data_IF_792497942045
#
_entry.id   IF_792497942045
#
_cell.length_a   1.000
_cell.length_b   1.000
_cell.length_c   1.000
_cell.angle_alpha   90.00
_cell.angle_beta   90.00
_cell.angle_gamma   90.00
#
_symmetry.space_group_name_H-M   'P 1'
#
loop_
_entity.id
_entity.type
_entity.pdbx_description
1 polymer ?
#
# COMPACT_ATOMS: atom_id res chain seq x y z
N UNK A 1 -1.14 8.51 -10.18
CA UNK A 1 -2.21 7.42 -10.59
C UNK A 1 -1.92 5.76 -10.69
N UNK A 2 -0.67 6.20 -10.11
CA UNK A 2 0.15 4.72 -10.28
C UNK A 2 1.37 4.78 -8.64
N UNK A 3 1.53 3.73 -8.68
CA UNK A 3 3.35 3.08 -8.58
C UNK A 3 4.68 2.20 -9.40
N UNK A 4 5.68 3.10 -9.22
CA UNK A 4 6.19 3.32 -10.20
C UNK A 4 7.75 1.71 -9.79
N UNK A 5 7.61 0.82 -10.01
CA UNK A 5 8.92 -0.12 -9.50
C UNK A 5 9.69 -0.05 -10.63
N UNK A 6 11.17 0.83 -10.36
CA UNK A 6 12.38 0.31 -11.64
C UNK A 6 13.25 -0.63 -10.34
N UNK A 7 13.48 -1.55 -11.53
CA UNK A 7 14.99 -1.71 -10.87
C UNK A 7 14.75 -3.30 -9.87
N UNK A 8 13.18 -3.79 -10.62
CA UNK A 8 12.37 -4.78 -9.47
C UNK A 8 13.40 -6.46 -10.06
N UNK A 9 12.84 -6.38 -11.05
CA UNK A 9 13.69 -7.68 -11.60
C UNK A 9 15.05 -8.16 -12.23
N UNK A 10 15.37 -6.88 -12.86
CA UNK A 10 16.95 -6.66 -13.34
C UNK A 10 16.96 -5.10 -13.47
N UNK A 11 18.15 -4.70 -13.68
CA UNK A 11 18.88 -3.35 -13.41
C UNK A 11 18.10 -2.61 -14.80
N UNK A 12 17.60 -1.42 -15.20
CA UNK A 12 16.38 -0.89 -15.86
C UNK A 12 15.28 -1.56 -16.21
N UNK A 13 14.89 -2.46 -15.61
CA UNK A 13 13.46 -2.94 -15.58
C UNK A 13 12.91 -2.28 -14.84
N UNK A 14 11.28 -1.72 -15.46
CA UNK A 14 10.52 -0.39 -15.01
C UNK A 14 9.50 -1.44 -15.13
N UNK A 15 8.91 -1.69 -13.96
CA UNK A 15 7.40 -2.13 -13.72
C UNK A 15 6.41 -0.90 -13.17
N UNK A 16 5.19 -0.87 -13.50
CA UNK A 16 3.97 0.13 -13.09
C UNK A 16 2.62 -0.69 -12.77
N UNK A 17 2.20 0.21 -11.62
CA UNK A 17 1.20 -0.85 -10.97
C UNK A 17 0.14 0.65 -10.93
N UNK A 18 -0.72 0.69 -12.33
CA UNK A 18 -1.52 1.44 -12.16
C UNK A 18 -2.92 1.51 -11.66
N UNK A 19 -3.57 2.78 -11.36
CA UNK A 19 -4.87 2.47 -10.13
C UNK A 19 -5.50 2.49 -11.01
N UNK A 20 -6.21 1.40 -11.88
CA UNK A 20 -7.55 1.39 -12.76
C UNK A 20 -8.54 0.41 -12.42
N UNK A 21 -9.79 0.91 -12.85
CA UNK A 21 -10.85 -0.03 -12.89
C UNK A 21 -10.59 -1.04 -13.68
N UNK A 22 -11.11 -2.53 -13.79
CA UNK A 22 -11.16 -3.45 -14.77
C UNK A 22 -12.13 -3.08 -15.79
N UNK A 23 -12.70 -2.15 -15.75
CA UNK A 23 -14.00 -1.59 -17.21
C UNK A 23 -13.42 -0.12 -17.14
N UNK A 24 -13.09 -0.13 -18.59
CA UNK A 24 -13.19 1.44 -19.29
C UNK A 24 -14.01 1.36 -20.15
N UNK A 25 -15.14 2.22 -20.38
CA UNK A 25 -15.65 2.03 -21.29
C UNK A 25 -16.32 1.10 -22.36
N UNK A 26 -16.63 -0.12 -21.63
CA UNK A 26 -17.18 -0.91 -21.46
C UNK A 26 -16.17 -2.25 -22.67
N UNK A 27 -15.12 -1.58 -22.30
CA UNK A 27 -13.64 -2.18 -23.27
C UNK A 27 -12.90 -3.15 -21.70
N UNK A 28 -13.03 -4.27 -22.07
CA UNK A 28 -12.11 -4.77 -20.86
C UNK A 28 -10.28 -4.86 -21.41
N UNK A 29 -9.39 -3.99 -20.40
CA UNK A 29 -8.53 -3.08 -20.58
C UNK A 29 -7.51 -4.44 -20.56
N UNK A 30 -7.67 -5.30 -19.55
CA UNK A 30 -7.20 -6.82 -19.50
C UNK A 30 -7.18 -7.72 -20.53
N UNK A 31 -8.29 -7.73 -21.73
CA UNK A 31 -8.06 -8.56 -22.67
C UNK A 31 -7.35 -7.74 -23.76
N UNK A 32 -7.38 -6.49 -24.16
CA UNK A 32 -6.26 -5.80 -24.85
C UNK A 32 -4.95 -5.65 -24.29
N UNK A 33 -4.63 -6.10 -22.93
CA UNK A 33 -3.25 -6.32 -22.76
C UNK A 33 -2.96 -7.70 -22.81
N UNK A 34 -3.87 -8.42 -23.05
CA UNK A 34 -3.44 -9.99 -23.42
C UNK A 34 -3.36 -10.33 -24.30
N UNK A 35 -3.99 -9.21 -25.20
CA UNK A 35 -3.84 -9.81 -26.68
C UNK A 35 -2.70 -9.02 -27.30
N UNK A 36 -1.90 -8.47 -26.60
CA UNK A 36 -0.97 -7.02 -27.50
C UNK A 36 -0.12 -6.76 -26.21
N UNK A 37 0.74 -7.74 -26.01
CA UNK A 37 2.27 -7.21 -24.84
C UNK A 37 2.85 -6.46 -25.37
N UNK A 38 3.07 -5.46 -26.55
CA UNK A 38 3.37 -4.11 -26.70
C UNK A 38 2.40 -3.13 -26.58
N UNK A 39 1.81 -3.53 -25.85
CA UNK A 39 0.78 -2.31 -25.04
C UNK A 39 1.22 -1.72 -23.77
N UNK A 40 2.60 -1.01 -24.03
CA UNK A 40 3.43 -1.00 -22.55
C UNK A 40 2.17 0.16 -21.68
N UNK A 41 2.63 -0.98 -20.41
CA UNK A 41 2.31 -0.42 -19.07
C UNK A 41 2.45 0.78 -18.87
N UNK A 42 4.18 1.13 -19.22
CA UNK A 42 4.83 2.43 -18.85
C UNK A 42 4.27 3.72 -19.55
N UNK A 43 3.86 3.32 -20.87
CA UNK A 43 3.26 4.59 -21.18
C UNK A 43 1.37 5.45 -20.89
N UNK A 44 0.78 3.80 -20.53
CA UNK A 44 -0.58 4.10 -20.23
C UNK A 44 -0.16 4.34 -18.30
N UNK A 45 0.37 4.19 -17.35
CA UNK A 45 1.21 4.40 -16.32
C UNK A 45 1.36 6.35 -16.53
N UNK A 46 2.70 5.99 -17.02
CA UNK A 46 2.93 7.46 -17.54
C UNK A 46 1.98 8.60 -18.02
N UNK A 47 1.19 8.33 -18.83
CA UNK A 47 0.24 8.85 -19.30
C UNK A 47 -1.25 9.17 -18.76
N UNK A 48 -1.71 8.43 -17.63
CA UNK A 48 -2.29 8.16 -16.78
C UNK A 48 -1.89 9.16 -15.32
N UNK A 49 -0.89 10.35 -15.67
CA UNK A 49 -0.33 11.46 -14.92
C UNK A 49 -1.55 12.39 -14.14
N UNK A 50 -1.13 12.89 -13.62
CA UNK A 50 -1.80 13.99 -12.86
C UNK A 50 -2.31 14.79 -14.38
N UNK A 51 -1.91 15.17 -15.01
CA UNK A 51 -2.96 16.25 -15.53
C UNK A 51 -4.26 15.39 -16.55
N UNK A 52 -3.98 13.56 -16.31
CA UNK A 52 -5.43 13.26 -16.98
C UNK A 52 -6.48 13.78 -15.62
N UNK A 53 -6.22 13.41 -14.53
CA UNK A 53 -6.74 13.43 -13.24
C UNK A 53 -7.66 14.75 -13.15
N UNK A 54 -6.66 16.09 -13.26
CA UNK A 54 -7.04 17.23 -13.55
C UNK A 54 -8.06 18.03 -15.19
N UNK A 55 -9.25 18.36 -14.43
CA UNK A 55 -10.19 18.75 -15.39
C UNK A 55 -10.70 20.24 -14.93
N UNK A 56 -10.64 20.97 -15.87
CA UNK A 56 -10.90 22.71 -15.31
C UNK A 56 -10.49 23.07 -14.02
N UNK A 57 -9.11 22.35 -13.52
CA UNK A 57 -8.48 22.88 -12.33
C UNK A 57 -9.60 22.36 -11.18
N UNK A 58 -9.84 21.32 -11.39
CA UNK A 58 -10.82 20.29 -10.67
C UNK A 58 -9.96 18.84 -10.47
N UNK A 59 -10.34 18.83 -9.69
CA UNK A 59 -9.74 17.41 -9.41
C UNK A 59 -11.10 15.68 -10.25
N UNK A 60 -10.47 15.50 -11.26
CA UNK A 60 -11.53 14.83 -12.05
C UNK A 60 -11.77 13.31 -10.89
N UNK A 61 -12.61 13.17 -10.15
CA UNK A 61 -12.95 11.82 -9.45
C UNK A 61 -13.61 10.71 -10.17
N UNK A 62 -13.57 10.91 -11.39
CA UNK A 62 -14.05 9.82 -12.25
C UNK A 62 -12.76 8.74 -12.20
N UNK A 63 -11.50 9.24 -12.77
CA UNK A 63 -10.44 8.58 -12.64
C UNK A 63 -9.61 8.11 -11.56
N UNK A 64 -9.45 6.63 -11.39
CA UNK A 64 -8.70 6.15 -10.28
C UNK A 64 -7.23 6.63 -9.69
N UNK A 65 -7.47 7.38 -8.39
CA UNK A 65 -5.91 7.96 -8.36
C UNK A 65 -6.14 7.72 -6.77
N UNK A 66 -4.60 7.62 -6.12
CA UNK A 66 -4.26 8.05 -4.99
C UNK A 66 -3.97 9.44 -4.35
N UNK A 67 -3.53 9.40 -3.40
CA UNK A 67 -2.99 10.67 -2.34
C UNK A 67 -1.72 10.12 -2.03
N UNK A 68 -0.81 11.87 -1.93
CA UNK A 68 0.49 11.69 -1.42
C UNK A 68 -0.13 12.67 -0.04
N UNK A 69 -0.19 12.58 1.02
CA UNK A 69 -0.44 12.96 1.91
C UNK A 69 0.60 12.88 3.42
N UNK A 70 0.50 14.21 3.54
CA UNK A 70 0.92 14.81 5.19
C UNK A 70 0.66 14.57 6.34
N UNK A 71 0.89 13.05 6.73
CA UNK A 71 -0.14 11.82 7.85
C UNK A 71 -0.04 13.26 9.22
N UNK A 72 0.77 14.09 9.91
CA UNK A 72 0.58 14.47 10.64
C UNK A 72 -0.19 15.70 10.19
N UNK A 73 -0.38 16.13 9.22
CA UNK A 73 -1.44 17.39 8.65
C UNK A 73 -2.86 16.51 8.64
N UNK A 74 -2.75 15.33 7.86
CA UNK A 74 -4.19 14.92 8.05
C UNK A 74 -4.63 14.94 9.31
N UNK A 75 -3.91 13.93 10.37
CA UNK A 75 -4.27 13.82 11.77
C UNK A 75 -5.04 15.42 12.10
N UNK A 76 -3.92 16.33 12.35
CA UNK A 76 -4.43 18.00 12.87
C UNK A 76 -5.72 18.07 12.31
N UNK A 77 -6.25 17.81 10.49
CA UNK A 77 -7.11 17.73 10.15
C UNK A 77 -8.37 16.96 10.64
N UNK A 78 -8.20 15.93 10.58
CA UNK A 78 -9.11 14.87 11.14
C UNK A 78 -9.68 15.49 12.49
N UNK A 79 -8.48 15.50 13.28
CA UNK A 79 -8.66 15.78 14.79
C UNK A 79 -9.66 17.51 14.97
N UNK A 80 -9.40 18.35 13.89
CA UNK A 80 -9.90 19.85 14.17
C UNK A 80 -12.01 19.22 13.78
N UNK A 81 -11.83 18.37 12.56
CA UNK A 81 -12.84 17.88 12.28
C UNK A 81 -14.00 17.09 13.19
N UNK A 82 -13.44 16.58 14.11
CA UNK A 82 -13.93 15.49 15.15
C UNK A 82 -14.70 16.13 16.51
N UNK A 83 -13.40 17.22 16.54
CA UNK A 83 -13.15 17.38 18.41
C UNK A 83 -14.61 18.44 19.14
N UNK A 84 -15.71 18.45 18.04
CA UNK A 84 -17.07 18.70 18.72
C UNK A 84 -17.95 17.32 18.36
N UNK A 85 -17.56 16.44 18.34
CA UNK A 85 -18.16 15.19 17.67
C UNK A 85 -17.94 14.01 18.89
N UNK A 86 -16.37 13.92 19.54
CA UNK A 86 -15.88 12.93 20.09
C UNK A 86 -15.64 13.94 21.76
N UNK A 87 -15.17 13.18 22.37
CA UNK A 87 -14.65 13.57 23.61
C UNK A 87 -13.09 13.33 23.44
N UNK A 88 -11.44 14.41 23.30
CA UNK A 88 -10.64 14.18 23.05
C UNK A 88 -9.80 14.38 24.27
N UNK A 89 -9.51 13.15 24.67
CA UNK A 89 -8.47 13.04 26.13
C UNK A 89 -6.50 13.11 25.76
N UNK A 90 -6.16 14.16 26.06
CA UNK A 90 -5.07 13.71 25.70
C UNK A 90 -3.77 13.55 26.73
N UNK A 91 -3.79 12.35 27.36
CA UNK A 91 -3.04 11.37 28.32
C UNK A 91 -2.90 10.29 27.96
N UNK A 92 -1.51 10.06 28.70
CA UNK A 92 -1.43 8.44 28.07
C UNK A 92 -1.70 7.19 29.49
N UNK A 93 -1.98 5.93 28.45
CA UNK A 93 -2.55 5.00 29.46
C UNK A 93 -1.92 4.71 30.38
N UNK A 94 -1.50 4.67 31.40
CA UNK A 94 -0.66 3.90 32.39
C UNK A 94 -0.99 2.74 32.95
N UNK A 95 -2.68 2.36 33.21
CA UNK A 95 -2.95 1.06 33.86
C UNK A 95 -3.92 0.80 32.91
N UNK A 96 -3.96 -1.03 32.56
CA UNK A 96 -4.80 -1.45 31.70
C UNK A 96 -5.79 -2.88 32.94
N UNK A 97 -6.69 -2.00 33.49
CA UNK A 97 -7.46 -3.33 34.31
C UNK A 97 -8.31 -4.51 33.41
N UNK A 98 -8.01 -5.70 33.94
CA UNK A 98 -8.59 -6.74 32.93
C UNK A 98 -8.68 -7.70 33.80
N UNK A 99 -10.24 -8.47 33.58
CA UNK A 99 -10.72 -9.50 33.83
C UNK A 99 -10.03 -10.63 32.88
N UNK A 100 -10.75 -11.72 32.96
CA UNK A 100 -9.96 -13.06 32.41
C UNK A 100 -10.12 -12.83 30.55
N UNK A 101 -10.99 -11.86 30.13
CA UNK A 101 -11.60 -12.00 28.72
C UNK A 101 -12.39 -10.83 27.95
N UNK A 102 -12.02 -9.45 28.61
CA UNK A 102 -11.90 -8.30 28.78
C UNK A 102 -11.30 -7.19 29.58
N UNK A 103 -10.97 -5.73 28.85
CA UNK A 103 -10.87 -5.06 29.79
C UNK A 103 -11.67 -4.27 30.55
N UNK A 104 -11.78 -4.05 31.93
CA UNK A 104 -12.47 -3.31 32.95
C UNK A 104 -12.70 -1.63 32.95
N UNK A 105 -11.31 -1.62 32.50
CA UNK A 105 -11.26 -0.04 32.69
C UNK A 105 -9.63 0.26 32.26
N UNK A 106 -9.35 1.74 32.03
CA UNK A 106 -7.99 2.12 31.69
C UNK A 106 -8.03 3.39 32.70
N UNK A 107 -6.69 3.66 33.88
CA UNK A 107 -6.08 4.47 33.89
C UNK A 107 -5.14 5.66 33.19
N UNK A 108 -5.54 6.80 33.01
CA UNK A 108 -4.41 7.79 32.00
C UNK A 108 -3.41 7.98 33.31
N UNK A 109 -2.17 8.94 32.55
CA UNK A 109 -1.42 9.20 33.47
C UNK A 109 -2.05 10.68 34.54
N UNK A 110 -2.95 10.93 34.06
CA UNK A 110 -3.51 12.36 34.45
C UNK A 110 -4.75 11.96 35.80
N UNK A 111 -4.65 10.35 36.27
CA UNK A 111 -5.39 10.31 37.14
C UNK A 111 -7.14 9.58 36.61
N UNK A 112 -7.26 9.95 35.62
CA UNK A 112 -8.71 9.73 34.88
C UNK A 112 -8.60 8.19 34.45
N UNK A 113 -10.07 7.61 34.87
CA UNK A 113 -10.17 6.39 34.78
C UNK A 113 -11.30 6.44 34.07
N UNK A 114 -11.39 5.73 32.46
CA UNK A 114 -12.11 5.39 31.63
C UNK A 114 -12.58 3.88 31.71
N UNK A 115 -14.07 3.96 31.55
CA UNK A 115 -14.68 2.50 31.38
C UNK A 115 -15.44 2.76 30.26
N UNK A 116 -15.64 1.46 29.31
CA UNK A 116 -16.40 1.12 28.18
C UNK A 116 -17.08 -0.23 27.90
N UNK A 117 -17.87 -0.21 27.10
CA UNK A 117 -18.30 -1.42 26.87
C UNK A 117 -17.48 -2.18 25.23
N UNK A 118 -17.03 -1.40 24.68
CA UNK A 118 -16.11 -1.81 23.81
C UNK A 118 -14.52 -0.79 23.74
N UNK A 119 -13.89 -1.88 23.31
CA UNK A 119 -12.37 -0.98 23.64
C UNK A 119 -11.70 -0.95 21.57
N UNK A 120 -11.57 0.46 21.30
CA UNK A 120 -10.37 0.16 19.85
C UNK A 120 -8.79 0.32 20.17
N UNK A 121 -8.28 -0.65 20.22
CA UNK A 121 -6.46 -0.77 20.36
C UNK A 121 -6.30 -0.02 18.94
N UNK A 122 -5.73 1.41 18.63
CA UNK A 122 -4.85 2.03 17.94
C UNK A 122 -3.64 2.37 18.50
N UNK A 123 -3.09 1.56 19.39
CA UNK A 123 -1.60 1.78 19.83
C UNK A 123 -0.44 1.69 19.40
N UNK A 124 -0.48 1.24 18.28
CA UNK A 124 0.31 0.61 17.55
C UNK A 124 1.20 -0.60 17.92
N UNK A 125 2.33 -1.27 17.35
CA UNK A 125 3.46 -2.51 17.86
C UNK A 125 3.14 -2.46 18.96
N UNK A 126 2.83 -2.30 19.66
CA UNK A 126 2.65 -2.42 21.42
C UNK A 126 1.43 -3.07 21.72
N UNK A 127 0.20 -2.96 21.24
CA UNK A 127 -1.08 -3.28 21.06
C UNK A 127 -1.35 -3.30 22.54
N UNK A 128 -1.66 -2.21 23.03
CA UNK A 128 -1.39 -1.97 24.82
C UNK A 128 -2.60 -2.76 25.35
N UNK A 129 -3.82 -2.69 24.96
CA UNK A 129 -5.05 -3.56 25.26
C UNK A 129 -5.11 -5.11 24.94
N UNK A 130 -4.32 -5.35 24.24
CA UNK A 130 -4.21 -6.81 24.32
C UNK A 130 -2.70 -7.19 23.70
N UNK A 131 -1.83 -7.26 24.23
CA UNK A 131 -0.40 -7.68 24.39
C UNK A 131 -0.01 -8.96 24.15
N UNK A 132 -0.67 -10.01 24.35
CA UNK A 132 -0.45 -11.12 24.78
C UNK A 132 -1.11 -12.15 23.43
N UNK A 133 -1.54 -11.40 22.42
CA UNK A 133 -2.38 -11.70 21.39
C UNK A 133 -1.50 -12.73 20.63
N UNK A 134 -2.20 -13.65 19.82
CA UNK A 134 -1.51 -14.88 19.29
C UNK A 134 -1.42 -13.91 17.63
N UNK A 135 -0.47 -13.36 17.58
CA UNK A 135 0.01 -13.56 15.68
C UNK A 135 0.59 -14.43 15.01
N UNK A 136 0.66 -14.51 13.62
CA UNK A 136 1.30 -15.30 12.62
C UNK A 136 2.39 -14.51 12.17
N UNK A 137 3.47 -14.64 12.29
CA UNK A 137 4.38 -13.84 11.89
C UNK A 137 4.30 -14.09 9.92
N UNK A 138 5.17 -13.34 9.81
CA UNK A 138 4.93 -13.44 7.75
C UNK A 138 6.77 -13.65 7.56
N UNK A 139 7.42 -13.90 8.65
CA UNK A 139 9.24 -13.82 7.94
C UNK A 139 9.34 -14.37 6.42
N UNK A 140 8.30 -15.26 6.49
CA UNK A 140 9.01 -16.37 5.55
C UNK A 140 8.35 -15.82 4.13
N UNK A 141 7.30 -14.98 4.07
CA UNK A 141 6.72 -14.52 2.71
C UNK A 141 7.52 -12.58 2.70
N UNK A 142 7.40 -12.33 3.40
CA UNK A 142 8.55 -10.79 3.42
C UNK A 142 9.60 -10.82 4.09
N UNK A 143 10.43 -9.95 3.39
CA UNK A 143 12.00 -10.03 3.44
C UNK A 143 12.50 -8.96 3.91
N UNK A 144 11.80 -7.84 4.12
CA UNK A 144 12.16 -6.85 4.47
C UNK A 144 11.24 -6.36 6.43
N UNK A 145 12.39 -5.98 7.46
CA UNK A 145 11.98 -5.77 8.77
C UNK A 145 12.34 -4.75 9.09
N UNK A 146 13.21 -3.38 8.69
CA UNK A 146 13.53 -1.80 9.12
C UNK A 146 13.48 -1.25 7.98
N UNK A 147 13.27 -0.34 8.35
CA UNK A 147 13.24 1.47 7.29
C UNK A 147 14.84 2.50 8.16
N UNK A 148 15.12 3.24 7.24
CA UNK A 148 15.77 4.08 7.27
C UNK A 148 15.13 5.58 7.04
N UNK A 149 14.55 6.39 7.35
CA UNK A 149 12.96 7.20 7.03
C UNK A 149 13.51 8.36 7.26
N UNK A 150 13.54 9.58 6.05
CA UNK A 150 13.80 10.60 6.67
C UNK A 150 13.04 11.48 4.96
N UNK A 151 13.20 12.74 5.15
CA UNK A 151 12.21 14.17 4.24
C UNK A 151 13.66 14.63 3.39
N UNK A 152 13.89 14.60 1.96
CA UNK A 152 14.19 15.45 1.34
C UNK A 152 13.68 16.60 0.77
N UNK A 153 14.46 17.80 0.42
CA UNK A 153 14.21 18.79 0.15
C UNK A 153 14.13 18.72 -1.72
N UNK A 154 13.09 19.45 -2.23
CA UNK A 154 13.63 19.25 -3.87
C UNK A 154 14.75 19.94 -4.29
N UNK A 155 15.47 19.22 -5.20
CA UNK A 155 16.30 20.01 -5.61
C UNK A 155 16.13 20.93 -7.04
N UNK A 156 15.18 19.72 -8.02
CA UNK A 156 14.82 20.56 -9.17
C UNK A 156 13.04 19.86 -9.15
N UNK A 157 11.97 21.07 -8.85
CA UNK A 157 10.71 20.58 -8.06
C UNK A 157 9.60 19.96 -9.87
N UNK A 158 10.46 20.79 -10.96
CA UNK A 158 9.86 20.28 -12.24
C UNK A 158 9.99 18.70 -12.87
N UNK A 159 10.85 18.21 -11.86
CA UNK A 159 11.79 16.71 -12.23
C UNK A 159 11.55 15.83 -11.46
N UNK A 160 11.10 16.65 -9.73
CA UNK A 160 11.21 15.24 -8.80
C UNK A 160 9.75 15.25 -7.95
N UNK A 161 8.98 16.43 -8.70
CA UNK A 161 7.45 16.40 -7.97
C UNK A 161 6.42 15.54 -9.00
N UNK A 162 6.69 13.99 -8.74
CA UNK A 162 6.09 12.82 -9.76
C UNK A 162 4.72 12.79 -9.35
N UNK A 163 3.52 13.09 -10.35
CA UNK A 163 2.33 12.36 -9.44
C UNK A 163 2.15 10.91 -9.24
N UNK A 164 3.53 10.48 -8.80
CA UNK A 164 3.47 9.19 -8.52
C UNK A 164 4.50 8.15 -7.44
N UNK A 165 4.21 7.66 -6.76
CA UNK A 165 5.16 6.87 -5.71
C UNK A 165 6.02 6.14 -6.87
N UNK A 166 7.40 5.93 -6.35
CA UNK A 166 8.23 5.40 -6.72
C UNK A 166 8.88 4.46 -5.74
N UNK A 167 9.12 2.84 -5.90
CA UNK A 167 9.37 1.78 -5.25
C UNK A 167 10.63 1.52 -5.37
N UNK A 168 12.05 2.31 -5.62
CA UNK A 168 13.19 1.79 -6.28
C UNK A 168 13.50 0.80 -5.99
N UNK A 169 14.02 -0.49 -6.24
CA UNK A 169 14.53 -1.89 -6.08
C UNK A 169 16.22 -1.04 -6.02
N UNK A 170 16.98 -1.21 -5.05
CA UNK A 170 18.55 -1.52 -4.84
C UNK A 170 18.80 -2.40 -4.14
N UNK A 171 20.45 -2.51 -4.22
CA UNK A 171 21.03 -3.46 -3.56
C UNK A 171 21.01 -4.23 -2.15
N UNK A 172 20.34 -3.60 -1.40
CA UNK A 172 20.07 -3.92 -0.21
C UNK A 172 18.50 -3.96 0.22
N UNK A 173 17.86 -3.53 -0.46
CA UNK A 173 16.24 -3.52 -0.41
C UNK A 173 15.59 -2.59 -1.64
N UNK A 174 15.11 -2.18 -0.98
CA UNK A 174 14.20 -0.99 -1.69
C UNK A 174 14.16 0.73 -1.42
N UNK A 175 14.03 1.50 -2.34
CA UNK A 175 13.73 2.91 -1.63
C UNK A 175 12.24 3.51 -1.84
N UNK A 176 11.75 4.04 -1.15
CA UNK A 176 10.16 4.90 -1.64
C UNK A 176 10.28 6.61 -1.44
N UNK A 177 9.79 6.67 -2.57
CA UNK A 177 9.93 8.16 -2.67
C UNK A 177 8.54 8.63 -2.34
N UNK A 178 7.74 9.68 -2.14
CA UNK A 178 6.96 10.10 -2.13
C UNK A 178 7.00 11.66 -2.15
N UNK A 179 6.52 11.96 -3.37
CA UNK A 179 6.29 13.64 -3.72
C UNK A 179 5.42 14.19 -3.30
N UNK A 180 5.52 15.09 -2.09
CA UNK A 180 4.22 16.07 -1.52
C UNK A 180 4.33 17.67 -1.93
N UNK A 181 3.74 18.16 -1.59
CA UNK A 181 3.72 19.71 -2.00
C UNK A 181 4.76 20.31 -1.90
N UNK A 182 5.62 20.02 -0.56
CA UNK A 182 7.31 20.80 -0.21
C UNK A 182 8.21 20.08 -0.10
N UNK A 183 7.90 18.91 -0.21
CA UNK A 183 8.63 17.65 0.13
C UNK A 183 9.02 16.85 -0.72
N UNK A 184 10.10 15.67 -0.66
CA UNK A 184 9.82 14.45 -0.45
C UNK A 184 9.79 13.60 0.52
N UNK A 185 8.62 12.67 0.76
CA UNK A 185 8.77 11.32 1.80
C UNK A 185 9.57 10.03 1.42
N UNK A 186 10.45 9.69 2.21
CA UNK A 186 11.46 8.76 1.76
C UNK A 186 11.93 8.01 2.59
N UNK A 187 12.59 7.01 2.28
CA UNK A 187 13.01 6.08 3.27
C UNK A 187 13.61 4.06 2.48
N UNK A 188 14.46 4.15 2.88
CA UNK A 188 15.43 2.68 2.51
C UNK A 188 14.53 1.80 3.68
N UNK A 189 13.99 0.47 2.48
CA UNK A 189 13.58 -0.47 3.57
C UNK A 189 14.42 -1.29 3.32
N UNK A 190 14.89 -2.38 4.35
CA UNK A 190 15.73 -3.26 4.09
C UNK A 190 15.93 -4.56 5.35
N UNK A 191 16.89 -5.40 5.24
CA UNK A 191 16.36 -6.39 5.79
C UNK A 191 18.10 -6.65 7.10
N UNK A 192 17.65 -6.23 8.27
CA UNK A 192 18.76 -5.75 9.13
C UNK A 192 19.55 -7.00 9.59
N UNK A 193 19.21 -7.80 9.25
CA UNK A 193 20.01 -9.34 9.04
C UNK A 193 20.87 -9.25 8.71
N UNK A 194 21.20 -8.68 7.11
CA UNK A 194 21.68 -8.82 5.86
C UNK A 194 22.78 -7.38 6.00
N UNK A 195 22.32 -6.43 6.34
CA UNK A 195 22.52 -4.92 6.05
C UNK A 195 22.49 -4.39 7.30
N UNK A 196 23.72 -3.89 7.92
CA UNK A 196 23.35 -2.78 9.18
C UNK A 196 22.70 -1.63 9.38
N UNK A 197 22.12 -1.45 10.06
CA UNK A 197 21.49 -0.13 9.98
C UNK A 197 22.53 1.12 9.67
N UNK A 198 23.64 1.33 10.04
CA UNK A 198 24.50 2.37 9.72
C UNK A 198 25.36 2.27 8.13
N UNK A 199 25.33 1.42 7.83
CA UNK A 199 25.88 0.90 6.60
C UNK A 199 24.54 1.18 5.54
N UNK A 200 22.78 1.03 6.18
CA UNK A 200 21.87 1.43 5.14
C UNK A 200 21.78 2.82 5.33
N UNK A 201 22.17 3.54 6.34
CA UNK A 201 21.88 5.22 6.57
C UNK A 201 22.99 5.78 5.77
N UNK A 202 24.46 5.01 5.99
CA UNK A 202 25.47 5.48 4.49
C UNK A 202 25.02 5.39 3.54
N UNK A 203 24.47 4.22 2.95
CA UNK A 203 23.83 4.26 1.49
C UNK A 203 22.81 5.38 0.91
N UNK A 204 21.90 4.91 1.93
CA UNK A 204 20.68 5.85 1.90
C UNK A 204 20.83 7.38 1.60
N UNK A 205 21.91 7.97 2.61
CA UNK A 205 22.59 9.10 2.44
C UNK A 205 23.29 9.56 0.99
N UNK A 206 23.78 8.60 0.62
CA UNK A 206 24.87 8.49 -0.66
C UNK A 206 24.16 8.74 -2.01
N UNK A 207 23.04 7.77 -1.77
CA UNK A 207 21.98 7.55 -2.54
C UNK A 207 21.02 8.97 -3.23
N UNK A 208 20.62 10.09 -1.93
CA UNK A 208 20.29 11.02 -2.49
C UNK A 208 21.32 12.43 -2.24
N UNK A 209 22.67 12.18 -2.34
CA UNK A 209 23.59 13.06 -1.75
C UNK A 209 23.60 13.36 -0.32
N UNK A 210 24.59 13.67 0.20
CA UNK A 210 25.00 14.20 1.50
C UNK A 210 24.69 15.59 1.72
N UNK A 211 24.46 16.42 1.31
CA UNK A 211 23.94 17.58 0.76
C UNK A 211 22.92 17.90 1.01
N UNK A 212 22.00 16.68 0.95
CA UNK A 212 20.43 16.77 0.95
C UNK A 212 19.79 15.81 2.48
N UNK A 213 20.59 14.94 2.69
CA UNK A 213 20.00 14.67 3.86
C UNK A 213 21.72 13.79 4.62
N UNK A 214 21.60 14.05 5.91
CA UNK A 214 22.76 13.21 6.92
C UNK A 214 22.30 12.07 7.73
N UNK A 215 22.96 11.18 8.08
CA UNK A 215 22.41 10.08 9.17
C UNK A 215 22.17 10.33 10.33
N UNK A 216 21.95 11.70 10.84
CA UNK A 216 21.39 12.07 12.19
C UNK A 216 19.80 12.60 12.05
N UNK A 217 19.87 12.70 10.71
CA UNK A 217 18.07 13.24 10.48
C UNK A 217 17.26 12.30 10.10
N UNK A 218 17.80 11.16 10.48
CA UNK A 218 16.74 9.78 9.87
C UNK A 218 16.64 9.10 10.85
N UNK A 219 15.32 8.28 10.58
CA UNK A 219 14.54 7.78 12.05
C UNK A 219 14.73 6.52 11.63
N UNK A 220 14.74 5.63 12.41
CA UNK A 220 15.38 3.79 12.42
C UNK A 220 13.98 3.67 13.01
N UNK A 221 12.99 2.94 11.99
CA UNK A 221 11.90 1.91 12.13
C UNK A 221 12.46 0.45 11.90
N UNK A 222 11.78 -0.04 13.30
CA UNK A 222 11.89 -1.62 12.81
C UNK A 222 10.11 -2.34 13.54
N UNK A 223 10.21 -3.64 12.58
CA UNK A 223 8.91 -4.12 12.76
C UNK A 223 9.44 -5.45 12.44
N UNK A 224 8.64 -6.30 12.71
CA UNK A 224 7.85 -8.01 12.42
C UNK A 224 6.85 -7.63 11.34
N UNK A 225 6.71 -8.33 10.13
CA UNK A 225 5.77 -8.36 9.65
C UNK A 225 4.74 -9.53 10.22
N UNK A 226 3.96 -9.27 10.43
CA UNK A 226 2.36 -10.06 11.55
C UNK A 226 1.47 -9.57 11.21
N UNK A 227 0.40 -10.67 11.81
CA UNK A 227 -1.06 -10.00 11.78
C UNK A 227 -1.39 -10.74 13.05
N UNK A 228 -2.52 -10.40 13.18
CA UNK A 228 -3.41 -10.92 14.68
C UNK A 228 -4.59 -12.01 14.55
N UNK A 229 -3.85 -13.11 14.72
CA UNK A 229 -5.05 -14.23 14.16
C UNK A 229 -6.49 -13.67 15.04
N UNK A 230 -6.75 -13.40 16.10
CA UNK A 230 -7.83 -12.46 16.46
C UNK A 230 -8.38 -11.44 16.89
N UNK A 231 -8.25 -10.06 15.82
CA UNK A 231 -8.11 -8.79 15.64
C UNK A 231 -9.29 -8.20 16.90
N UNK A 232 -10.19 -8.95 17.26
CA UNK A 232 -11.28 -8.37 17.52
C UNK A 232 -11.50 -9.80 19.06
N UNK A 233 -10.74 -9.48 20.38
CA UNK A 233 -11.23 -10.49 21.48
C UNK A 233 -11.88 -9.95 22.32
N UNK A 234 -13.07 -10.36 22.91
CA UNK A 234 -13.89 -9.78 23.67
C UNK A 234 -14.22 -8.19 23.43
N UNK A 235 -13.93 -7.60 24.58
CA UNK A 235 -14.45 -6.38 24.51
C UNK A 235 -13.69 -5.49 23.93
N UNK A 236 -12.64 -5.87 23.04
CA UNK A 236 -11.19 -4.96 22.63
C UNK A 236 -10.99 -5.34 21.02
N UNK A 237 -11.04 -4.45 20.29
CA UNK A 237 -10.69 -4.35 19.08
C UNK A 237 -9.73 -3.49 18.55
N UNK A 238 -8.28 -4.57 17.93
CA UNK A 238 -7.44 -4.11 17.49
C UNK A 238 -7.42 -3.88 16.03
N UNK A 239 -7.22 -2.34 15.52
CA UNK A 239 -6.76 -1.77 14.06
C UNK A 239 -5.75 -1.07 14.03
N UNK A 240 -5.53 -1.00 12.81
CA UNK A 240 -3.94 -0.74 12.31
C UNK A 240 -2.71 -1.55 12.86
N UNK A 241 -1.64 -1.22 13.12
CA UNK A 241 -0.36 -1.74 13.60
C UNK A 241 -0.87 -2.54 14.72
N UNK A 242 -1.87 -2.03 15.41
CA UNK A 242 -1.80 -3.51 16.98
C UNK A 242 -2.84 -4.48 16.02
N UNK A 243 -3.41 -4.18 14.68
CA UNK A 243 -3.49 -5.65 14.46
C UNK A 243 -3.14 -6.30 13.24
N UNK A 244 -2.02 -5.49 12.58
CA UNK A 244 -0.87 -6.33 11.81
C UNK A 244 -0.03 -5.11 11.37
N UNK A 245 1.09 -5.47 10.43
CA UNK A 245 2.14 -4.72 9.50
C UNK A 245 2.07 -5.68 8.61
N UNK A 246 2.46 -5.44 7.47
CA UNK A 246 3.05 -6.10 6.31
C UNK A 246 4.28 -5.34 5.81
N UNK A 247 4.18 -4.42 4.80
CA UNK A 247 5.50 -3.41 4.60
C UNK A 247 5.16 -2.02 3.71
N UNK A 248 5.80 -1.01 3.45
CA UNK A 248 5.31 -0.36 3.21
C UNK A 248 4.99 -0.36 1.79
N UNK A 249 5.56 -1.47 1.19
CA UNK A 249 5.35 -1.50 -0.36
C UNK A 249 4.31 -1.44 -1.40
N UNK A 250 2.65 -1.28 -0.98
CA UNK A 250 2.04 -1.20 -1.60
C UNK A 250 1.14 -0.28 -0.76
N UNK A 251 1.79 0.91 -0.15
CA UNK A 251 0.97 2.00 1.32
C UNK A 251 -0.74 1.01 1.51
N UNK A 252 -0.31 0.50 2.12
CA UNK A 252 -1.69 -0.76 2.18
C UNK A 252 -1.99 -0.71 3.65
N UNK A 253 -1.40 0.04 4.73
CA UNK A 253 -1.59 0.56 5.98
C UNK A 253 -2.61 1.11 6.17
N UNK A 254 -3.04 2.47 5.80
CA UNK A 254 -4.42 3.05 5.34
C UNK A 254 -5.42 2.03 5.32
N UNK A 255 -5.53 1.69 4.24
CA UNK A 255 -6.21 0.78 3.68
C UNK A 255 -6.68 -0.07 4.42
N UNK A 256 -6.10 -0.99 4.69
CA UNK A 256 -6.55 -1.73 5.95
C UNK A 256 -6.90 -1.08 7.21
N UNK A 257 -6.19 -0.35 7.75
CA UNK A 257 -7.35 0.44 8.90
C UNK A 257 -8.12 0.77 8.32
N UNK A 258 -8.60 1.66 7.55
CA UNK A 258 -10.23 1.70 7.23
C UNK A 258 -10.96 0.74 6.68
N UNK A 259 -10.28 -0.71 5.69
CA UNK A 259 -11.40 -1.63 5.88
C UNK A 259 -11.62 -2.07 7.70
N UNK A 260 -11.16 -2.08 8.93
CA UNK A 260 -11.08 -2.77 9.40
C UNK A 260 -12.25 -1.95 10.36
N UNK A 261 -11.89 -0.53 10.38
CA UNK A 261 -12.86 0.79 10.60
C UNK A 261 -14.60 0.34 10.04
N UNK A 262 -14.23 0.31 8.77
CA UNK A 262 -15.87 0.19 8.14
C UNK A 262 -16.69 -1.22 8.24
N UNK A 263 -15.53 -2.76 8.54
CA UNK A 263 -16.22 -3.61 8.83
C UNK A 263 -16.58 -3.97 10.44
N UNK A 264 -16.09 -3.06 11.22
CA UNK A 264 -16.25 -3.06 12.40
C UNK A 264 -17.67 -2.57 12.43
N UNK A 265 -17.68 -0.93 12.00
CA UNK A 265 -19.39 -0.29 11.91
C UNK A 265 -20.35 -1.41 11.63
N UNK A 266 -20.11 -1.71 10.26
CA UNK A 266 -21.15 -2.78 10.22
C UNK A 266 -21.61 -3.35 10.98
N UNK A 267 -20.57 -4.59 11.77
CA UNK A 267 -21.07 -5.25 12.95
C UNK A 267 -21.16 -4.76 13.88
N UNK A 268 -21.00 -3.70 14.84
CA UNK A 268 -21.13 -2.93 15.56
C UNK A 268 -22.89 -2.14 15.55
N UNK A 269 -23.34 -1.83 14.09
CA UNK A 269 -24.53 -0.99 13.55
C UNK A 269 -25.63 -1.16 14.53
N UNK A 270 -26.18 -1.59 14.73
CA UNK A 270 -27.14 -2.16 15.82
C UNK A 270 -26.60 -2.04 17.36
N UNK A 271 -25.76 -1.63 17.55
CA UNK A 271 -25.32 -1.58 18.74
C UNK A 271 -25.37 -2.60 20.05
N UNK A 272 -25.14 -3.53 19.06
CA UNK A 272 -24.38 -4.65 20.28
C UNK A 272 -23.46 -5.57 19.06
N UNK A 273 -23.15 -6.29 19.78
CA UNK A 273 -21.55 -7.10 19.86
C UNK A 273 -21.63 -8.46 20.71
N UNK A 274 -21.35 -9.61 19.64
CA UNK A 274 -21.05 -11.24 20.54
C UNK A 274 -20.30 -11.32 19.88
N UNK A 275 -20.16 -13.08 20.02
CA UNK A 275 -18.98 -13.95 19.55
C UNK A 275 -19.15 -14.36 17.96
N UNK A 276 -20.69 -14.17 17.69
CA UNK A 276 -21.13 -14.36 16.51
C UNK A 276 -19.84 -13.06 15.70
N UNK A 277 -20.45 -12.01 15.70
CA UNK A 277 -19.88 -10.78 15.13
C UNK A 277 -18.53 -10.51 15.06
N UNK A 278 -18.28 -11.47 16.17
CA UNK A 278 -16.60 -10.76 16.01
C UNK A 278 -15.98 -11.82 15.75
N UNK A 279 -16.25 -13.26 15.51
CA UNK A 279 -16.11 -14.37 14.94
C UNK A 279 -15.97 -13.87 13.22
N UNK A 280 -16.95 -13.24 12.55
CA UNK A 280 -17.18 -12.82 11.51
C UNK A 280 -16.48 -12.07 10.82
N UNK A 281 -16.20 -10.74 11.77
CA UNK A 281 -14.96 -9.69 11.91
C UNK A 281 -13.56 -10.29 11.49
N UNK A 282 -12.97 -11.54 12.35
CA UNK A 282 -12.16 -11.98 12.52
C UNK A 282 -12.05 -12.68 11.25
N UNK A 283 -12.79 -13.46 10.37
CA UNK A 283 -12.39 -13.76 9.23
C UNK A 283 -12.14 -12.79 7.85
N UNK A 284 -13.22 -11.93 7.96
CA UNK A 284 -13.50 -11.36 7.13
C UNK A 284 -11.93 -10.91 7.25
N UNK A 285 -11.44 -9.94 8.03
CA UNK A 285 -10.02 -9.20 8.16
C UNK A 285 -8.84 -9.75 7.64
N UNK A 286 -9.06 -11.78 8.07
CA UNK A 286 -8.14 -12.31 7.86
C UNK A 286 -7.98 -12.87 6.15
N UNK A 287 -9.01 -12.94 5.81
CA UNK A 287 -9.13 -12.98 4.37
C UNK A 287 -8.80 -11.84 3.39
N UNK A 288 -8.98 -10.47 3.46
CA UNK A 288 -8.70 -9.25 3.34
C UNK A 288 -6.92 -9.09 3.47
N UNK A 289 -6.46 -9.28 4.80
CA UNK A 289 -5.01 -9.12 4.88
C UNK A 289 -4.32 -10.50 4.10
N UNK A 290 -4.65 -11.68 4.25
CA UNK A 290 -3.99 -12.43 3.50
C UNK A 290 -3.42 -12.36 1.54
N UNK A 291 -4.27 -11.51 1.60
CA UNK A 291 -4.46 -11.04 -0.03
C UNK A 291 -3.47 -10.11 0.06
N UNK A 292 -3.80 -8.73 0.90
CA UNK A 292 -2.47 -8.30 0.50
C UNK A 292 -1.35 -9.05 0.74
N UNK A 293 -1.05 -9.41 1.76
CA UNK A 293 -0.13 -10.30 1.80
C UNK A 293 0.38 -10.99 0.45
N UNK A 294 -0.46 -12.05 0.19
CA UNK A 294 0.42 -12.54 -0.88
C UNK A 294 0.57 -11.60 -2.16
N UNK A 295 -0.40 -10.60 -2.42
CA UNK A 295 -0.14 -9.15 -3.54
C UNK A 295 1.57 -8.94 -3.35
N UNK A 296 1.42 -8.39 -2.24
CA UNK A 296 3.29 -7.94 -1.76
C UNK A 296 4.33 -8.64 -1.94
N UNK A 297 4.04 -9.85 -1.78
CA UNK A 297 4.88 -10.85 -1.89
C UNK A 297 4.93 -11.33 -3.43
N UNK A 298 4.01 -11.53 -3.91
CA UNK A 298 4.07 -11.55 -5.58
C UNK A 298 5.40 -10.96 -5.95
N UNK A 299 5.36 -9.54 -5.64
CA UNK A 299 6.49 -8.02 -5.69
C UNK A 299 7.94 -8.57 -5.72
N UNK A 300 8.37 -9.54 -4.92
CA UNK A 300 9.57 -10.54 -4.39
C UNK A 300 9.44 -12.30 -5.42
N UNK A 301 8.77 -12.36 -5.91
CA UNK A 301 8.65 -13.98 -6.89
C UNK A 301 9.69 -13.98 -7.46
N UNK A 302 10.16 -13.00 -8.21
CA UNK A 302 11.39 -13.04 -9.61
C UNK A 302 12.12 -11.94 -9.68
N UNK A 303 12.99 -12.12 -9.40
CA UNK A 303 14.39 -11.03 -9.38
C UNK A 303 15.89 -12.31 -9.94
N UNK A 304 16.62 -11.46 -10.68
CA UNK A 304 17.75 -11.69 -11.61
C UNK A 304 18.83 -10.86 -10.90
N UNK A 305 18.80 -10.37 -10.18
CA UNK A 305 19.71 -9.44 -9.34
C UNK A 305 20.67 -9.80 -8.27
N UNK A 306 21.39 -10.14 -8.35
CA UNK A 306 22.81 -10.72 -7.76
C UNK A 306 23.63 -10.10 -6.38
N UNK A 307 22.69 -9.19 -5.71
CA UNK A 307 23.47 -8.82 -4.64
C UNK A 307 22.76 -9.75 -3.78
N UNK A 308 23.11 -9.47 -1.82
CA UNK A 308 23.57 -10.19 -1.43
C UNK A 308 21.99 -10.24 -0.70
N UNK A 309 20.99 -9.05 -0.33
CA UNK A 309 19.73 -8.84 0.04
C UNK A 309 18.82 -10.10 -1.38
N UNK A 310 18.85 -9.82 -2.71
CA UNK A 310 18.25 -10.23 -3.32
C UNK A 310 18.08 -11.46 -3.67
N UNK A 311 19.77 -11.93 -3.48
CA UNK A 311 19.97 -13.62 -3.34
C UNK A 311 19.57 -13.82 -2.15
N UNK A 312 19.23 -13.66 -1.19
CA UNK A 312 18.44 -14.05 0.30
C UNK A 312 17.44 -13.78 0.06
N UNK A 313 16.41 -13.63 -0.57
CA UNK A 313 14.83 -13.09 -1.79
C UNK A 313 14.91 -14.20 -1.88
N UNK A 314 15.81 -14.60 -3.48
CA UNK A 314 15.68 -15.48 -4.29
C UNK A 314 15.68 -16.84 -3.80
N UNK A 315 16.72 -17.12 -2.59
CA UNK A 315 16.66 -18.52 -1.75
C UNK A 315 16.14 -18.78 -0.92
N UNK A 316 14.86 -17.89 -0.47
CA UNK A 316 14.44 -18.27 0.75
C UNK A 316 12.93 -18.44 0.61
N UNK A 317 12.92 -17.41 -0.89
CA UNK A 317 10.91 -17.22 -1.33
C UNK A 317 10.35 -18.57 -1.50
N UNK A 318 9.13 -18.26 -0.62
CA UNK A 318 8.22 -19.60 -0.44
C UNK A 318 6.84 -18.92 -1.62
N UNK A 319 6.30 -19.92 -2.35
CA UNK A 319 4.96 -19.31 -2.76
C UNK A 319 3.90 -19.90 -1.46
N UNK A 320 2.65 -18.73 -1.26
CA UNK A 320 1.80 -19.03 -0.33
C UNK A 320 1.40 -20.53 -1.17
N UNK A 321 -0.10 -21.38 -0.48
CA UNK A 321 -0.48 -21.87 -1.73
C UNK A 321 -1.70 -21.54 -2.50
N UNK A 322 -2.15 -20.63 -1.43
CA UNK A 322 -3.10 -19.35 -2.52
C UNK A 322 -2.11 -18.49 -3.44
N UNK A 323 -0.91 -17.94 -3.52
CA UNK A 323 -0.65 -17.41 -4.14
C UNK A 323 -0.10 -18.47 -5.83
N UNK A 324 0.21 -19.56 -5.25
CA UNK A 324 0.27 -20.54 -6.57
C UNK A 324 -0.90 -21.26 -6.64
N UNK A 325 -1.90 -21.15 -6.44
CA UNK A 325 -3.42 -21.47 -7.03
C UNK A 325 -3.71 -20.03 -7.54
N UNK A 326 -3.52 -19.13 -7.40
CA UNK A 326 -3.46 -17.69 -8.02
C UNK A 326 -3.07 -17.76 -9.48
N UNK A 327 -1.50 -17.90 -9.64
CA UNK A 327 -0.71 -18.33 -10.79
C UNK A 327 -1.45 -19.20 -11.63
N UNK A 328 -1.22 -20.27 -10.98
CA UNK A 328 -1.96 -22.05 -11.89
C UNK A 328 -3.22 -21.50 -12.33
N UNK A 329 -4.14 -20.81 -11.66
CA UNK A 329 -5.08 -20.70 -12.53
C UNK A 329 -5.35 -19.72 -13.14
N UNK A 330 -3.86 -18.68 -13.17
CA UNK A 330 -4.35 -17.19 -14.28
C UNK A 330 -3.45 -17.49 -15.63
N UNK A 331 -3.12 -19.51 -15.33
CA UNK A 331 -2.18 -19.88 -16.67
C UNK A 331 -3.51 -20.83 -17.24
N UNK A 332 -4.64 -21.35 -16.95
CA UNK A 332 -5.20 -22.28 -17.62
C UNK A 332 -6.38 -21.10 -17.62
N UNK A 333 -7.00 -20.14 -17.16
CA UNK A 333 -7.89 -19.62 -17.39
C UNK A 333 -7.97 -17.74 -16.96
N UNK A 334 -8.03 -17.00 -18.00
CA UNK A 334 -7.66 -15.54 -18.07
C UNK A 334 -8.21 -15.18 -16.50
N UNK A 335 -7.38 -14.34 -15.67
CA UNK A 335 -8.25 -13.45 -14.09
C UNK A 335 -9.37 -12.74 -14.62
N UNK A 336 -10.02 -12.96 -13.69
CA UNK A 336 -11.83 -12.30 -13.62
C UNK A 336 -11.65 -11.95 -12.43
N UNK A 337 -12.76 -10.81 -12.32
CA UNK A 337 -12.91 -10.75 -10.87
C UNK A 337 -13.64 -12.01 -9.88
N UNK A 338 -14.20 -12.86 -10.63
CA UNK A 338 -14.63 -14.10 -9.98
C UNK A 338 -13.49 -15.22 -10.05
N UNK A 339 -12.25 -15.05 -10.22
CA UNK A 339 -11.24 -15.68 -10.41
C UNK A 339 -10.16 -15.02 -9.54
N UNK A 340 -9.86 -14.16 -9.20
CA UNK A 340 -9.14 -13.60 -8.15
C UNK A 340 -9.51 -13.54 -7.41
N UNK A 341 -8.49 -12.84 -5.70
CA UNK A 341 -8.36 -12.73 -4.58
C UNK A 341 -9.63 -11.98 -4.21
N UNK A 342 -10.44 -12.17 -3.56
CA UNK A 342 -11.16 -11.01 -2.55
C UNK A 342 -10.04 -10.28 -2.06
N UNK A 343 -10.42 -8.67 -2.12
CA UNK A 343 -9.35 -7.94 -1.06
C UNK A 343 -9.38 -6.64 -1.52
N UNK A 344 -7.86 -5.93 -0.99
CA UNK A 344 -7.85 -5.01 -1.65
C UNK A 344 -7.63 -4.52 -3.02
N UNK A 345 -6.58 -5.42 -3.72
CA UNK A 345 -6.90 -5.43 -5.08
C UNK A 345 -7.37 -5.71 -5.83
N UNK A 346 -7.94 -4.95 -6.97
CA UNK A 346 -8.62 -5.62 -8.31
C UNK A 346 -7.83 -6.41 -8.88
N UNK A 347 -9.09 -7.40 -10.03
CA UNK A 347 -8.22 -8.66 -10.60
C UNK A 347 -7.36 -7.83 -11.64
N UNK A 348 -7.35 -6.73 -12.00
CA UNK A 348 -6.71 -5.88 -12.93
C UNK A 348 -5.59 -5.29 -12.39
N UNK A 349 -5.62 -5.07 -11.21
CA UNK A 349 -3.74 -5.02 -10.36
C UNK A 349 -3.15 -6.56 -10.40
N UNK A 350 -3.51 -7.66 -10.46
CA UNK A 350 -2.85 -9.20 -10.09
C UNK A 350 -2.65 -9.45 -11.79
N UNK A 351 -3.26 -9.08 -12.67
CA UNK A 351 -3.02 -9.31 -14.12
C UNK A 351 -1.70 -8.12 -14.28
N UNK A 352 -1.71 -6.87 -14.19
CA UNK A 352 -0.61 -6.16 -14.20
C UNK A 352 0.37 -6.73 -13.66
N UNK A 353 0.69 -7.19 -12.36
CA UNK A 353 1.98 -7.56 -11.90
C UNK A 353 2.16 -8.90 -12.32
N UNK A 354 1.46 -10.17 -12.51
CA UNK A 354 1.38 -11.59 -13.30
C UNK A 354 2.62 -11.67 -14.68
N UNK A 355 1.67 -10.27 -15.72
CA UNK A 355 2.23 -9.99 -16.92
C UNK A 355 3.42 -9.52 -16.75
N UNK A 356 3.87 -8.22 -16.07
CA UNK A 356 5.02 -7.81 -16.56
C UNK A 356 5.63 -8.85 -15.50
N UNK A 357 5.85 -9.21 -14.32
CA UNK A 357 6.67 -10.44 -13.70
C UNK A 357 7.11 -11.94 -15.25
N UNK A 358 6.26 -11.32 -16.14
CA UNK A 358 6.37 -12.31 -16.93
C UNK A 358 6.06 -14.06 -16.77
N UNK A 359 4.72 -14.14 -15.91
CA UNK A 359 4.15 -15.03 -16.15
C UNK A 359 2.88 -15.47 -16.58
N UNK A 360 2.71 -16.63 -17.18
CA UNK A 360 1.95 -17.08 -18.24
C UNK A 360 0.09 -16.90 -18.20
N UNK A 361 -0.18 -16.21 -19.07
CA UNK A 361 -1.68 -15.48 -18.58
C UNK A 361 -2.37 -16.17 -19.83
N UNK A 362 -3.49 -17.00 -19.43
CA UNK A 362 -4.54 -17.42 -20.38
C UNK A 362 -4.94 -16.59 -21.26
N UNK A 363 -5.60 -16.99 -22.74
CA UNK A 363 -5.73 -16.10 -23.13
C UNK A 363 -7.42 -16.81 -23.54
N UNK A 364 -7.72 -17.59 -23.24
CA UNK A 364 -9.42 -18.12 -22.80
C UNK A 364 -10.37 -17.15 -22.80
N UNK A 365 -11.59 -16.77 -22.92
CA UNK A 365 -12.77 -16.23 -22.43
C UNK A 365 -12.29 -14.97 -22.82
N UNK A 366 -11.56 -14.21 -23.82
CA UNK A 366 -11.11 -12.63 -24.50
C UNK A 366 -12.71 -12.41 -25.70
N UNK A 367 -13.33 -11.93 -25.41
CA UNK A 367 -14.57 -11.72 -26.42
C UNK A 367 -13.65 -10.32 -27.34
N UNK A 368 -12.30 -10.20 -28.01
CA UNK A 368 -11.72 -9.32 -28.50
C UNK A 368 -10.73 -9.55 -29.22
N UNK A 369 -11.19 -9.49 -30.53
CA UNK A 369 -10.20 -9.72 -31.57
C UNK A 369 -8.39 -8.99 -31.14
N UNK A 370 -7.54 -9.24 -31.65
CA UNK A 370 -6.09 -9.01 -32.25
C UNK A 370 -6.37 -7.37 -32.73
N UNK A 371 -7.06 -7.04 -33.47
CA UNK A 371 -7.28 -6.29 -34.58
C UNK A 371 -8.21 -5.34 -33.48
N UNK A 372 -9.22 -5.42 -32.97
CA UNK A 372 -9.59 -4.74 -31.75
C UNK A 372 -9.03 -4.21 -31.23
N UNK A 373 -8.04 -4.91 -30.22
CA UNK A 373 -7.42 -5.00 -29.57
C UNK A 373 -6.45 -3.03 -29.79
N UNK A 374 -5.52 -3.62 -31.22
CA UNK A 374 -4.55 -2.67 -31.20
C UNK A 374 -5.55 -1.48 -31.89
N UNK A 375 -6.59 -1.55 -32.67
CA UNK A 375 -7.15 0.09 -32.51
C UNK A 375 -7.81 0.52 -31.47
N UNK A 376 -8.00 -0.57 -30.94
CA UNK A 376 -8.39 0.19 -29.09
C UNK A 376 -7.02 1.14 -28.71
N UNK A 377 -5.89 0.23 -28.73
CA UNK A 377 -4.62 1.36 -28.35
C UNK A 377 -4.04 2.40 -29.06
N UNK A 378 -4.32 2.33 -30.25
CA UNK A 378 -4.29 3.94 -30.85
C UNK A 378 -5.08 4.72 -30.48
N UNK A 379 -6.45 4.58 -30.26
CA UNK A 379 -7.67 5.47 -30.23
C UNK A 379 -7.31 6.12 -28.40
N UNK A 380 -6.95 5.13 -27.95
CA UNK A 380 -6.90 5.23 -26.14
C UNK A 380 -5.28 6.06 -25.91
N UNK A 381 -4.18 5.61 -26.68
CA UNK A 381 -3.41 6.40 -26.59
C UNK A 381 -3.42 7.90 -27.43
N UNK A 382 -3.70 8.40 -28.73
CA UNK A 382 -4.35 9.44 -29.07
C UNK A 382 -5.06 10.04 -27.98
N UNK A 383 -6.00 9.71 -27.16
CA UNK A 383 -7.04 10.21 -26.22
C UNK A 383 -6.06 10.63 -25.01
N UNK A 384 -5.39 10.01 -24.44
CA UNK A 384 -4.33 10.51 -23.72
C UNK A 384 -3.35 11.15 -24.01
N UNK A 385 -2.77 11.63 -24.91
CA UNK A 385 -1.86 12.58 -25.25
C UNK A 385 -2.85 13.80 -25.36
N UNK A 386 -4.11 13.87 -26.02
CA UNK A 386 -4.92 14.82 -26.43
C UNK A 386 -5.24 15.48 -25.02
N UNK A 387 -5.85 14.57 -23.45
CA UNK A 387 -5.52 15.13 -22.59
C UNK A 387 -4.71 15.48 -22.10
N UNK A 388 -3.41 15.12 -22.14
CA UNK A 388 -2.25 15.64 -21.47
C UNK A 388 -1.86 16.94 -21.73
N UNK A 389 -2.04 17.20 -23.41
CA UNK A 389 -2.09 18.69 -24.13
C UNK A 389 -2.22 19.37 -23.51
N UNK A 390 -3.92 19.53 -23.18
CA UNK A 390 -4.54 20.42 -22.71
C UNK A 390 -4.77 20.71 -21.48
N UNK A 391 -3.87 19.83 -20.23
CA UNK A 391 -3.89 20.19 -19.06
C UNK A 391 -2.86 20.92 -18.42
N UNK A 392 -3.23 21.67 -17.52
CA UNK A 392 -1.84 21.92 -16.72
C UNK A 392 -0.78 20.76 -16.05
N UNK A 393 0.29 20.78 -15.75
CA UNK A 393 1.10 20.23 -15.13
C UNK A 393 0.92 20.38 -13.74
N UNK A 394 1.11 18.99 -13.06
CA UNK A 394 1.15 18.67 -11.25
C UNK A 394 1.39 19.87 -10.70
N UNK A 395 3.18 20.30 -11.08
CA UNK A 395 3.62 21.76 -10.41
C UNK A 395 2.77 22.58 -10.79
N UNK A 396 2.38 22.94 -12.04
CA UNK A 396 1.65 24.16 -11.81
C UNK A 396 0.28 23.94 -11.08
N UNK A 397 -0.54 23.46 -10.98
CA UNK A 397 -2.00 22.60 -10.51
C UNK A 397 -1.19 22.91 -9.02
N UNK A 398 -0.52 22.30 -8.54
CA UNK A 398 0.34 22.53 -6.85
C UNK A 398 0.36 24.33 -7.01
N UNK A 399 1.38 24.87 -7.32
CA UNK A 399 1.83 26.33 -7.27
C UNK A 399 0.10 26.84 -7.28
N UNK A 400 -1.05 26.68 -8.49
CA UNK A 400 -2.33 27.72 -8.33
C UNK A 400 -3.06 27.37 -6.56
N UNK A 401 -3.08 26.22 -6.32
CA UNK A 401 -3.36 25.90 -4.84
C UNK A 401 -3.06 26.42 -3.84
N UNK A 402 -1.75 27.47 -4.02
CA UNK A 402 -0.61 28.24 -2.92
C UNK A 402 -1.08 29.32 -3.28
N UNK A 403 -2.23 30.01 -3.81
CA UNK A 403 -2.84 31.23 -3.90
C UNK A 403 -4.12 31.18 -3.32
N UNK A 404 -4.78 30.39 -3.05
CA UNK A 404 -6.15 30.25 -2.11
C UNK A 404 -5.74 29.70 -0.66
#
# INVERSE_FOLDING_TARGET
CAIYFPDWIYEGNQIWHPFESSNHQSIDIRSVWSLNQNYSIRDYGSKQNFNSVIKENKINTSIPHGYHIDAAKLAFYIRKKIKDKVTIIDSEVVVVNKTKNSVDSLILANGITIKSDLYIDCTGFKSLLNPNRKTNSLKDRLFVNTAVAGIVQYKNVNEEQNPYTTAHAVDIGWIWKIPTKSRIGTGLVFNKSITSVDDAKDFFCSYWGRDRITPDKLRVIDWTPYYNDTPWDGNVVSIGLSAGFIEPLESTGLALSMFQAMKLKEKIKDNTWDTIKSELYNLEYKEHFESCVDFVSLHYSKTSRTSEFWKFVSDTYKYSDRLNTIISLSSERFPTNSCSPKGQFPSSAWIFWLSQMEYPLANDNINMSKYDAEKFIIKHKSLLDSLSARQITHTEYLRKFNKT
#
